data_IF_560570886380
#
_entry.id   IF_560570886380
#
_cell.length_a   1.000
_cell.length_b   1.000
_cell.length_c   1.000
_cell.angle_alpha   90.00
_cell.angle_beta   90.00
_cell.angle_gamma   90.00
#
_symmetry.space_group_name_H-M   'P 1'
#
loop_
_entity.id
_entity.type
_entity.pdbx_description
1 polymer ?
#
# COMPACT_ATOMS: atom_id res chain seq x y z
N UNK A 1 -7.22 -27.84 -16.11
CA UNK A 1 -7.43 -26.92 -17.17
C UNK A 1 -8.86 -26.95 -17.25
N UNK A 2 -9.77 -25.82 -16.88
CA UNK A 2 -11.31 -25.82 -17.66
C UNK A 2 -10.99 -24.81 -19.10
N UNK A 3 -10.52 -25.82 -20.18
CA UNK A 3 -10.83 -24.41 -21.45
C UNK A 3 -12.19 -23.88 -21.56
N UNK A 4 -11.97 -22.46 -20.99
CA UNK A 4 -13.44 -21.73 -21.30
C UNK A 4 -13.22 -21.50 -23.36
N UNK A 5 -14.18 -22.92 -23.74
CA UNK A 5 -14.29 -22.64 -24.89
C UNK A 5 -15.74 -21.84 -25.29
N UNK A 6 -15.75 -21.12 -26.04
CA UNK A 6 -17.03 -20.20 -26.94
C UNK A 6 -17.04 -20.30 -28.26
N UNK A 7 -18.44 -20.18 -28.76
CA UNK A 7 -18.94 -20.68 -29.86
C UNK A 7 -19.55 -18.53 -30.16
N UNK A 8 -20.04 -17.97 -29.45
CA UNK A 8 -20.36 -16.79 -28.95
C UNK A 8 -19.85 -15.92 -27.93
N UNK A 9 -19.99 -13.81 -28.30
CA UNK A 9 -19.56 -13.81 -27.42
C UNK A 9 -20.51 -13.67 -26.17
N UNK A 10 -21.42 -14.05 -26.44
CA UNK A 10 -22.61 -14.18 -25.11
C UNK A 10 -22.18 -15.65 -24.39
N UNK A 11 -21.53 -16.60 -24.62
CA UNK A 11 -20.61 -17.28 -24.06
C UNK A 11 -19.72 -17.00 -23.05
N UNK A 12 -19.01 -15.96 -23.35
CA UNK A 12 -17.94 -15.48 -22.63
C UNK A 12 -18.02 -14.33 -21.59
N UNK A 13 -17.51 -14.38 -20.50
CA UNK A 13 -17.55 -13.35 -19.22
C UNK A 13 -17.69 -11.86 -19.84
N UNK A 14 -18.56 -11.05 -19.18
CA UNK A 14 -18.79 -9.74 -19.27
C UNK A 14 -17.28 -8.67 -19.85
N UNK A 15 -16.90 -8.31 -20.76
CA UNK A 15 -15.63 -7.57 -21.40
C UNK A 15 -15.10 -8.55 -22.33
N UNK A 16 -15.47 -9.86 -22.18
CA UNK A 16 -14.41 -10.61 -23.40
C UNK A 16 -15.93 -11.11 -24.23
N UNK A 17 -14.76 -11.28 -25.18
CA UNK A 17 -15.24 -11.49 -26.82
C UNK A 17 -14.81 -13.26 -27.40
N UNK A 18 -15.53 -13.39 -27.60
CA UNK A 18 -15.02 -15.54 -28.51
C UNK A 18 -14.34 -15.15 -29.21
N UNK A 19 -12.89 -15.50 -29.64
CA UNK A 19 -11.79 -15.12 -30.48
C UNK A 19 -11.39 -16.47 -30.98
N UNK A 20 -10.99 -16.37 -32.04
CA UNK A 20 -10.36 -17.58 -32.57
C UNK A 20 -8.91 -17.88 -32.48
N UNK A 21 -8.15 -18.73 -32.24
CA UNK A 21 -6.75 -18.78 -32.03
C UNK A 21 -6.46 -20.06 -32.83
N UNK A 22 -5.54 -19.75 -33.54
CA UNK A 22 -4.82 -21.08 -34.69
C UNK A 22 -3.70 -21.59 -34.20
N UNK A 23 -3.42 -22.39 -33.57
CA UNK A 23 -2.10 -22.91 -33.23
C UNK A 23 -1.97 -24.66 -33.69
N UNK A 24 -0.95 -24.10 -35.25
CA UNK A 24 -0.63 -25.62 -36.17
C UNK A 24 -1.94 -25.35 -36.89
N UNK A 25 -2.68 -26.61 -37.38
CA UNK A 25 -3.52 -26.99 -37.83
C UNK A 25 -4.61 -27.19 -36.73
N UNK A 26 -4.81 -26.88 -35.90
CA UNK A 26 -6.44 -26.41 -35.03
C UNK A 26 -6.59 -25.30 -34.31
N UNK A 27 -7.38 -25.15 -34.65
CA UNK A 27 -8.42 -23.69 -34.24
C UNK A 27 -9.11 -23.43 -33.08
N UNK A 28 -9.01 -23.17 -31.99
CA UNK A 28 -9.84 -22.87 -30.67
C UNK A 28 -10.25 -21.73 -30.63
N UNK A 29 -11.85 -21.62 -30.30
CA UNK A 29 -12.63 -20.85 -29.92
C UNK A 29 -12.29 -20.16 -28.48
N UNK A 30 -11.97 -19.44 -27.86
CA UNK A 30 -11.67 -19.14 -26.33
C UNK A 30 -11.93 -17.55 -26.09
N UNK A 31 -12.72 -17.52 -24.83
CA UNK A 31 -12.88 -15.97 -24.53
C UNK A 31 -11.49 -15.23 -24.36
N UNK A 32 -11.73 -13.93 -24.91
CA UNK A 32 -10.86 -13.23 -25.03
C UNK A 32 -10.81 -11.70 -24.38
N UNK A 33 -10.40 -11.44 -23.43
CA UNK A 33 -10.67 -9.67 -22.85
C UNK A 33 -9.59 -9.21 -23.77
N UNK A 34 -10.50 -7.48 -24.49
CA UNK A 34 -9.39 -6.68 -25.26
C UNK A 34 -8.12 -6.41 -24.64
N UNK A 35 -7.28 -5.77 -25.74
CA UNK A 35 -6.21 -4.84 -25.12
C UNK A 35 -6.52 -3.70 -24.69
N UNK A 36 -6.14 -3.54 -22.82
CA UNK A 36 -6.32 -2.09 -22.27
C UNK A 36 -4.93 -1.58 -22.93
N UNK A 37 -4.58 -0.40 -23.43
CA UNK A 37 -3.85 0.28 -23.14
C UNK A 37 -4.18 1.92 -22.55
N UNK A 38 -3.71 1.90 -21.57
CA UNK A 38 -3.39 3.72 -21.20
C UNK A 38 -2.48 4.52 -22.57
N UNK A 39 -3.15 5.35 -22.41
CA UNK A 39 -2.82 6.04 -23.65
C UNK A 39 -0.90 6.23 -23.47
N UNK A 40 -0.60 5.09 -24.90
CA UNK A 40 1.08 5.94 -25.32
C UNK A 40 1.29 7.41 -25.15
N UNK A 41 2.02 7.95 -24.92
CA UNK A 41 2.52 8.94 -25.49
C UNK A 41 3.24 8.53 -26.53
N UNK A 42 2.78 8.66 -27.59
CA UNK A 42 3.32 8.77 -29.40
C UNK A 42 2.93 9.95 -29.43
N UNK A 43 4.44 9.80 -30.07
CA UNK A 43 5.21 11.61 -30.63
C UNK A 43 3.81 11.99 -31.94
N UNK A 44 3.13 12.52 -31.73
CA UNK A 44 2.24 13.48 -32.64
C UNK A 44 0.59 13.10 -31.63
N UNK A 45 0.33 14.48 -31.88
CA UNK A 45 -1.35 15.48 -31.36
C UNK A 45 -1.26 14.96 -29.68
N UNK A 46 -0.82 13.98 -29.20
CA UNK A 46 -1.17 13.83 -27.65
C UNK A 46 0.01 14.17 -26.50
N UNK A 47 1.19 14.83 -27.31
CA UNK A 47 1.89 15.32 -26.70
C UNK A 47 2.01 16.93 -26.07
N UNK A 48 0.92 16.54 -25.11
CA UNK A 48 1.62 17.45 -23.72
C UNK A 48 1.94 16.71 -22.75
N UNK A 49 2.98 17.10 -21.76
CA UNK A 49 4.40 16.98 -21.65
C UNK A 49 4.21 16.21 -19.83
N UNK A 50 2.59 15.96 -19.50
CA UNK A 50 2.30 15.52 -18.23
C UNK A 50 1.44 14.19 -18.19
N UNK A 51 1.59 13.35 -18.91
CA UNK A 51 1.06 12.44 -18.85
C UNK A 51 1.49 10.95 -17.70
N UNK A 52 2.21 11.82 -16.54
CA UNK A 52 3.19 10.94 -15.72
C UNK A 52 1.53 10.54 -15.15
N UNK A 53 0.87 9.92 -15.92
CA UNK A 53 -0.22 9.73 -14.83
C UNK A 53 -0.99 7.80 -15.03
N UNK A 54 -1.25 7.83 -13.47
CA UNK A 54 -1.55 6.31 -13.34
C UNK A 54 -2.92 6.19 -13.41
N UNK A 55 -3.62 5.20 -14.13
CA UNK A 55 -4.59 4.81 -14.57
C UNK A 55 -5.27 3.41 -13.78
N UNK A 56 -6.71 3.51 -13.14
CA UNK A 56 -7.69 2.08 -13.09
C UNK A 56 -8.34 2.03 -13.55
N UNK A 57 -8.36 0.62 -14.33
CA UNK A 57 -9.86 0.40 -15.09
C UNK A 57 -10.68 -0.33 -14.39
N UNK A 58 -11.77 -0.04 -14.48
CA UNK A 58 -12.67 -0.69 -13.65
C UNK A 58 -14.45 -1.13 -14.44
N UNK A 59 -14.69 -2.24 -14.08
CA UNK A 59 -16.42 -2.46 -14.95
C UNK A 59 -17.05 -1.32 -13.40
N UNK A 60 -17.74 -0.24 -14.20
CA UNK A 60 -18.50 0.44 -13.94
C UNK A 60 -19.82 0.82 -14.08
N UNK A 61 -20.23 -1.01 -14.28
CA UNK A 61 -21.46 -1.53 -13.90
C UNK A 61 -21.71 -1.76 -12.78
N UNK A 62 -20.11 -2.20 -11.68
CA UNK A 62 -19.78 -2.90 -10.80
C UNK A 62 -19.57 -2.09 -9.55
N UNK A 63 -18.96 -0.34 -10.01
CA UNK A 63 -18.31 -0.29 -9.24
C UNK A 63 -18.31 1.32 -9.56
N UNK A 64 -18.37 1.88 -8.39
CA UNK A 64 -18.95 3.39 -8.61
C UNK A 64 -17.66 4.28 -8.97
N UNK A 65 -16.88 4.74 -9.49
CA UNK A 65 -15.80 5.92 -9.49
C UNK A 65 -15.61 6.92 -8.76
N UNK A 66 -16.87 7.50 -8.21
CA UNK A 66 -16.85 8.84 -7.95
C UNK A 66 -17.13 8.33 -6.44
N UNK A 67 -17.93 7.74 -5.98
CA UNK A 67 -17.60 7.12 -4.70
C UNK A 67 -16.86 6.09 -4.39
N UNK A 68 -16.10 5.63 -5.28
CA UNK A 68 -15.19 4.25 -4.92
C UNK A 68 -15.69 3.14 -4.35
N UNK A 69 -16.87 2.79 -4.53
CA UNK A 69 -17.84 1.42 -3.85
C UNK A 69 -18.68 0.86 -5.19
N UNK A 70 -18.62 -0.64 -4.49
CA UNK A 70 -18.74 -1.62 -5.41
C UNK A 70 -20.51 -1.11 -5.52
N UNK A 71 -21.45 -0.89 -6.36
CA UNK A 71 -22.80 -0.83 -6.77
C UNK A 71 -23.44 -2.02 -5.93
N UNK A 72 -24.75 -1.83 -5.70
CA UNK A 72 -25.67 -2.51 -4.95
C UNK A 72 -25.80 -3.37 -6.14
N UNK A 73 -25.85 -4.96 -5.24
CA UNK A 73 -26.56 -5.98 -5.88
C UNK A 73 -25.77 -6.89 -6.75
N UNK A 74 -24.41 -6.60 -6.40
CA UNK A 74 -22.71 -7.34 -6.59
C UNK A 74 -22.47 -7.61 -5.24
N UNK A 75 -21.76 -8.82 -5.05
CA UNK A 75 -20.88 -9.26 -4.31
C UNK A 75 -19.87 -8.25 -3.54
N UNK A 76 -19.90 -7.75 -2.00
CA UNK A 76 -18.50 -6.86 -2.16
C UNK A 76 -17.05 -7.92 -1.95
N UNK A 77 -16.51 -8.74 -2.48
CA UNK A 77 -15.91 -9.88 -2.05
C UNK A 77 -15.37 -9.63 -3.68
N UNK A 78 -16.30 -8.95 -4.54
CA UNK A 78 -15.82 -9.14 -6.15
C UNK A 78 -14.50 -7.95 -6.09
N UNK A 79 -13.01 -8.18 -7.04
CA UNK A 79 -12.31 -7.37 -6.90
C UNK A 79 -12.19 -6.36 -8.53
N UNK A 80 -13.28 -5.43 -8.62
CA UNK A 80 -13.82 -4.68 -10.01
C UNK A 80 -12.20 -3.91 -10.72
N UNK A 81 -11.07 -4.04 -10.18
CA UNK A 81 -10.61 -3.74 -10.67
C UNK A 81 -9.63 -4.49 -11.66
N UNK A 82 -9.20 -3.93 -13.03
CA UNK A 82 -8.98 -5.00 -14.28
C UNK A 82 -7.31 -5.07 -14.61
N UNK A 83 -7.36 -4.11 -14.42
CA UNK A 83 -5.61 -3.23 -14.83
C UNK A 83 -5.48 -2.16 -13.74
N UNK A 84 -4.03 -1.48 -13.61
CA UNK A 84 -3.17 -0.93 -13.10
C UNK A 84 -1.94 -0.54 -13.72
N UNK A 85 -2.03 0.50 -15.12
CA UNK A 85 -0.49 1.36 -15.38
C UNK A 85 -0.03 2.07 -14.79
N UNK A 86 0.91 1.86 -14.32
CA UNK A 86 1.64 2.55 -13.72
C UNK A 86 2.73 3.62 -14.77
N UNK A 87 3.27 4.27 -14.39
CA UNK A 87 4.60 5.31 -15.22
C UNK A 87 4.89 4.87 -16.00
N UNK A 88 5.68 3.27 -16.23
CA UNK A 88 6.27 2.69 -17.18
C UNK A 88 5.33 1.52 -18.50
N UNK A 89 5.68 1.61 -19.13
CA UNK A 89 4.73 0.83 -20.52
C UNK A 89 3.79 -0.51 -20.04
N UNK A 90 4.75 -0.95 -18.67
CA UNK A 90 4.14 -2.06 -18.21
C UNK A 90 2.84 -2.12 -17.51
N UNK A 91 2.03 -2.40 -17.96
CA UNK A 91 0.38 -2.25 -16.67
C UNK A 91 0.73 -3.98 -15.94
N UNK A 92 0.06 -3.68 -14.65
CA UNK A 92 0.32 -5.21 -13.72
C UNK A 92 -1.63 -5.25 -13.30
N UNK A 93 -1.20 -6.56 -12.95
CA UNK A 93 -2.91 -7.10 -12.84
C UNK A 93 -2.76 -7.50 -11.75
N UNK A 94 -3.98 -8.50 -11.00
CA UNK A 94 -4.24 -8.86 -9.85
C UNK A 94 -3.32 -9.82 -9.82
N UNK A 95 -3.28 -10.55 -8.54
CA UNK A 95 -2.49 -11.72 -8.42
C UNK A 95 -3.34 -12.61 -8.03
N UNK A 96 -3.15 -14.11 -8.99
CA UNK A 96 -4.27 -14.79 -8.71
C UNK A 96 -3.77 -16.56 -8.62
N UNK A 97 -4.23 -17.18 -7.80
CA UNK A 97 -4.12 -19.11 -7.47
C UNK A 97 -4.62 -19.23 -8.82
N UNK A 98 -5.63 -19.29 -9.00
CA UNK A 98 -6.54 -19.67 -9.88
C UNK A 98 -7.96 -19.02 -10.88
N UNK A 99 -8.32 -19.27 -11.80
CA UNK A 99 -8.89 -18.33 -13.12
C UNK A 99 -10.02 -18.08 -11.80
N UNK A 100 -10.71 -18.54 -11.13
CA UNK A 100 -12.11 -17.72 -10.60
C UNK A 100 -11.45 -16.34 -9.66
N UNK A 101 -10.68 -16.33 -9.82
CA UNK A 101 -9.49 -15.22 -8.91
C UNK A 101 -9.35 -13.75 -9.67
N UNK A 102 -9.77 -14.24 -10.84
CA UNK A 102 -9.23 -13.28 -11.78
C UNK A 102 -10.89 -13.00 -12.58
N UNK A 103 -11.13 -11.85 -12.57
CA UNK A 103 -12.18 -10.68 -12.95
C UNK A 103 -12.10 -11.69 -14.93
N UNK A 104 -11.03 -11.41 -15.00
CA UNK A 104 -10.62 -12.31 -16.46
C UNK A 104 -11.19 -13.52 -16.75
N UNK A 105 -11.33 -14.49 -15.99
CA UNK A 105 -11.06 -15.83 -15.88
C UNK A 105 -10.45 -16.56 -15.85
N UNK A 106 -8.95 -15.91 -16.00
CA UNK A 106 -7.77 -16.23 -16.84
C UNK A 106 -6.45 -16.21 -15.68
N UNK A 107 -6.04 -17.18 -14.59
CA UNK A 107 -4.35 -16.88 -14.09
C UNK A 107 -3.43 -17.92 -14.55
N UNK A 108 -2.39 -16.86 -15.11
CA UNK A 108 -1.24 -17.41 -15.70
C UNK A 108 0.10 -17.12 -14.66
N UNK A 109 0.98 -17.86 -14.01
CA UNK A 109 2.02 -17.56 -13.53
C UNK A 109 2.13 -16.24 -12.30
N UNK A 110 0.89 -16.82 -11.69
CA UNK A 110 0.46 -15.49 -10.33
C UNK A 110 0.06 -14.67 -10.92
N UNK A 111 -0.47 -14.21 -11.79
CA UNK A 111 -0.84 -12.87 -12.38
C UNK A 111 -1.67 -13.13 -13.15
N UNK A 112 -3.20 -12.32 -12.85
CA UNK A 112 -4.23 -12.27 -14.38
C UNK A 112 -4.00 -12.06 -15.38
N UNK A 113 -3.41 -12.90 -16.37
CA UNK A 113 -3.65 -12.20 -17.49
C UNK A 113 -4.67 -12.15 -18.01
N UNK A 114 -4.68 -11.00 -19.46
CA UNK A 114 -5.13 -10.80 -20.35
C UNK A 114 -4.56 -12.03 -21.26
N UNK A 115 -5.41 -13.05 -21.83
CA UNK A 115 -4.61 -14.58 -22.62
C UNK A 115 -4.36 -13.84 -24.05
N UNK A 116 -2.99 -13.06 -23.77
CA UNK A 116 -2.60 -12.88 -24.93
C UNK A 116 -1.32 -12.83 -25.41
N UNK A 117 -0.34 -13.62 -26.13
CA UNK A 117 1.42 -12.97 -26.43
C UNK A 117 0.72 -12.44 -27.88
N UNK A 118 0.19 -11.64 -28.35
CA UNK A 118 0.17 -10.94 -29.72
C UNK A 118 -0.34 -9.51 -29.49
N UNK A 119 0.53 -8.80 -30.77
CA UNK A 119 0.15 -7.63 -30.87
C UNK A 119 -1.03 -7.62 -31.52
N UNK A 120 -1.85 -6.30 -31.32
CA UNK A 120 -2.93 -5.11 -31.77
C UNK A 120 -4.08 -5.69 -31.30
N UNK A 121 -4.77 -4.95 -30.57
CA UNK A 121 -6.04 -4.06 -30.78
C UNK A 121 -6.17 -3.36 -29.64
N UNK A 122 -5.75 -2.21 -29.39
CA UNK A 122 -6.01 -1.58 -28.29
C UNK A 122 -6.80 -0.47 -28.31
N UNK A 123 -7.99 -0.45 -27.29
CA UNK A 123 -8.83 0.53 -26.48
C UNK A 123 -7.98 1.25 -25.57
N UNK A 124 -8.27 2.60 -26.59
CA UNK A 124 -7.75 3.86 -26.18
C UNK A 124 -8.56 4.62 -25.48
N UNK A 125 -8.00 5.04 -24.14
CA UNK A 125 -8.96 6.20 -22.99
C UNK A 125 -9.22 7.14 -24.07
N UNK A 126 -9.95 7.49 -25.12
CA UNK A 126 -10.86 8.53 -25.25
C UNK A 126 -11.55 8.42 -26.06
N UNK A 127 -12.47 7.92 -25.66
CA UNK A 127 -13.73 8.00 -26.12
C UNK A 127 -15.07 9.05 -25.83
N UNK A 128 -15.46 10.08 -26.59
CA UNK A 128 -16.37 11.30 -25.99
C UNK A 128 -17.89 10.37 -26.87
N UNK A 129 -18.35 9.03 -26.29
CA UNK A 129 -19.02 8.42 -26.34
C UNK A 129 -19.45 8.04 -24.62
N UNK A 130 -19.69 8.64 -24.18
CA UNK A 130 -19.55 7.83 -22.40
C UNK A 130 -20.99 6.95 -22.30
N UNK A 131 -21.81 6.86 -22.95
CA UNK A 131 -23.11 6.32 -22.86
C UNK A 131 -23.11 4.81 -23.58
N UNK A 132 -21.75 4.65 -24.46
CA UNK A 132 -21.89 3.21 -24.63
C UNK A 132 -20.97 1.69 -24.02
N UNK A 133 -19.88 2.79 -22.78
CA UNK A 133 -19.39 1.54 -22.69
C UNK A 133 -19.05 1.90 -21.35
N UNK A 134 -19.43 0.37 -20.41
CA UNK A 134 -19.01 0.36 -19.11
C UNK A 134 -17.61 0.36 -18.50
N UNK A 135 -16.57 0.35 -19.08
CA UNK A 135 -15.11 0.79 -18.80
C UNK A 135 -14.68 2.10 -18.24
N UNK A 136 -14.24 2.43 -17.46
CA UNK A 136 -14.07 3.94 -17.36
C UNK A 136 -12.57 3.62 -16.70
N UNK A 137 -11.70 4.51 -16.81
CA UNK A 137 -10.36 5.16 -16.41
C UNK A 137 -10.70 6.54 -15.81
N UNK A 138 -10.00 6.28 -14.38
CA UNK A 138 -10.14 7.68 -13.65
C UNK A 138 -8.76 7.80 -13.72
N UNK A 139 -8.07 9.10 -13.52
CA UNK A 139 -6.80 9.77 -13.16
C UNK A 139 -6.54 9.77 -11.70
N UNK A 140 -5.20 9.22 -11.29
CA UNK A 140 -4.83 8.88 -9.66
C UNK A 140 -4.45 10.07 -9.57
N UNK A 141 -4.74 10.79 -9.09
CA UNK A 141 -4.47 12.19 -7.92
C UNK A 141 -3.68 11.83 -7.17
N UNK A 142 -2.40 11.71 -6.75
CA UNK A 142 -1.36 11.38 -5.70
C UNK A 142 -1.66 12.57 -4.79
N UNK A 143 -1.93 11.86 -3.15
CA UNK A 143 -2.19 13.28 -2.34
C UNK A 143 -1.17 14.15 -2.31
N UNK A 144 -1.00 15.12 -2.15
CA UNK A 144 0.28 16.17 -2.44
C UNK A 144 -0.84 17.52 -1.29
N UNK A 145 0.62 18.51 -1.01
CA UNK A 145 0.44 18.88 -0.05
C UNK A 145 0.52 20.61 -1.04
N UNK A 146 -0.23 21.35 -0.91
CA UNK A 146 -0.49 22.97 -0.83
C UNK A 146 0.81 23.89 -0.29
N UNK A 147 1.65 23.31 -0.43
CA UNK A 147 3.41 23.89 0.14
C UNK A 147 3.25 25.55 0.01
N UNK A 148 2.22 26.13 -1.25
CA UNK A 148 1.76 27.32 -0.84
C UNK A 148 1.22 27.88 -0.09
N UNK A 149 0.00 27.27 0.67
CA UNK A 149 -0.57 27.53 1.77
C UNK A 149 0.19 26.96 2.85
N UNK A 150 1.23 26.45 3.14
CA UNK A 150 2.12 25.93 4.26
C UNK A 150 2.85 26.92 4.15
N UNK A 151 3.78 27.60 3.30
CA UNK A 151 4.47 28.48 3.62
C UNK A 151 3.97 29.79 4.03
N UNK A 152 2.44 30.06 4.28
CA UNK A 152 1.57 31.48 4.67
C UNK A 152 1.36 31.08 6.13
N UNK A 153 2.06 29.79 6.93
CA UNK A 153 1.54 29.71 8.20
C UNK A 153 2.38 31.23 8.86
N UNK A 154 1.35 31.74 9.73
CA UNK A 154 2.05 32.65 10.55
C UNK A 154 3.78 32.61 11.56
N UNK A 155 4.09 33.75 11.15
CA UNK A 155 6.12 33.31 11.30
C UNK A 155 5.84 33.23 13.11
N UNK A 156 5.21 33.80 13.58
CA UNK A 156 4.99 33.74 15.57
C UNK A 156 4.72 31.91 15.36
N UNK A 157 3.18 31.55 14.62
CA UNK A 157 3.13 29.97 14.96
C UNK A 157 4.15 29.56 14.10
N UNK A 158 5.12 29.32 13.18
CA UNK A 158 6.59 28.50 13.02
C UNK A 158 7.13 29.18 13.97
N UNK A 159 7.76 29.80 14.62
CA UNK A 159 8.68 30.15 15.78
C UNK A 159 8.22 29.38 17.12
N UNK A 160 7.34 29.10 17.19
CA UNK A 160 6.25 28.11 18.38
C UNK A 160 6.14 26.53 18.22
N UNK A 161 6.35 26.43 16.51
CA UNK A 161 6.09 25.19 16.68
C UNK A 161 7.36 24.17 15.97
N UNK A 162 8.55 24.84 15.84
CA UNK A 162 10.22 24.33 15.76
C UNK A 162 10.91 24.02 17.57
N UNK A 163 10.26 24.73 18.29
CA UNK A 163 10.52 23.91 19.22
C UNK A 163 9.93 22.67 19.73
N UNK A 164 9.17 22.18 18.86
CA UNK A 164 8.34 20.78 18.82
C UNK A 164 8.77 19.83 17.62
N UNK A 165 9.35 20.54 16.32
CA UNK A 165 9.90 19.58 15.94
C UNK A 165 10.33 18.38 15.63
N UNK A 166 11.18 17.85 16.47
CA UNK A 166 12.10 17.13 17.51
C UNK A 166 11.05 15.99 17.29
N UNK A 167 9.77 16.48 17.97
CA UNK A 167 8.89 15.29 18.19
C UNK A 167 7.81 14.53 16.66
N UNK A 168 8.12 15.55 15.80
CA UNK A 168 7.73 14.96 14.53
C UNK A 168 8.37 14.65 13.47
N UNK A 169 9.93 14.56 13.83
CA UNK A 169 10.69 14.49 13.03
C UNK A 169 10.79 12.91 12.37
N UNK A 170 11.39 12.39 11.67
CA UNK A 170 11.38 10.77 11.40
C UNK A 170 12.78 10.74 11.88
N UNK A 171 13.24 9.35 12.76
CA UNK A 171 14.53 9.29 13.48
C UNK A 171 15.67 8.75 12.34
N UNK A 172 16.73 9.23 12.46
CA UNK A 172 18.05 9.70 11.48
C UNK A 172 18.60 7.64 11.71
N UNK A 173 18.86 7.35 10.32
CA UNK A 173 19.63 5.99 10.69
C UNK A 173 20.56 5.92 11.58
N UNK A 174 21.66 7.21 11.94
CA UNK A 174 22.71 7.21 12.48
C UNK A 174 22.38 7.50 14.00
N UNK A 175 21.29 8.26 14.29
CA UNK A 175 21.12 8.27 15.82
C UNK A 175 19.51 7.81 16.16
N UNK A 176 19.14 6.37 15.58
CA UNK A 176 18.06 6.31 15.50
C UNK A 176 17.67 5.93 17.30
N UNK A 177 18.36 5.80 17.88
CA UNK A 177 18.03 5.02 19.73
C UNK A 177 18.18 6.32 20.40
N UNK A 178 18.33 7.36 19.56
CA UNK A 178 18.58 8.74 20.11
C UNK A 178 17.45 9.09 20.42
N UNK A 179 17.20 9.23 19.22
CA UNK A 179 15.78 9.60 18.37
C UNK A 179 14.58 9.35 19.01
N UNK A 180 14.27 8.40 18.56
CA UNK A 180 13.34 7.51 19.12
C UNK A 180 13.23 7.71 20.94
N UNK A 181 14.28 7.28 21.02
CA UNK A 181 14.41 8.22 22.85
C UNK A 181 13.58 9.26 23.41
N UNK A 182 13.78 10.24 22.36
CA UNK A 182 13.46 11.09 22.33
C UNK A 182 12.07 11.59 22.72
N UNK A 183 11.81 11.32 21.35
CA UNK A 183 10.35 11.17 20.54
C UNK A 183 9.32 10.19 21.44
N UNK A 184 9.61 9.90 22.58
CA UNK A 184 8.94 8.76 23.43
C UNK A 184 8.80 9.36 24.89
N UNK A 185 9.68 10.53 24.65
CA UNK A 185 9.89 11.01 25.99
C UNK A 185 8.66 11.98 26.82
N UNK A 186 7.96 11.93 27.82
CA UNK A 186 7.10 12.99 28.56
C UNK A 186 6.71 13.81 27.59
N UNK A 187 7.69 14.66 27.33
CA UNK A 187 7.49 16.11 26.85
C UNK A 187 6.56 16.16 25.19
N UNK A 188 7.08 14.54 24.30
CA UNK A 188 6.33 14.67 23.22
C UNK A 188 5.13 13.80 23.20
N UNK A 189 4.92 13.32 24.48
CA UNK A 189 3.63 12.17 24.69
C UNK A 189 2.65 13.63 25.09
N UNK A 190 3.10 14.84 25.72
CA UNK A 190 2.13 15.46 26.41
C UNK A 190 1.83 16.91 24.95
N UNK A 191 2.85 16.75 24.00
CA UNK A 191 2.40 17.89 22.98
C UNK A 191 1.59 16.96 22.16
N UNK A 192 1.53 15.72 21.73
CA UNK A 192 0.58 14.72 20.85
C UNK A 192 -0.73 15.44 21.34
N UNK A 193 -0.36 15.15 22.96
CA UNK A 193 -2.05 14.89 23.50
C UNK A 193 -2.78 16.77 23.91
N UNK A 194 -1.81 17.49 23.25
CA UNK A 194 -2.21 18.89 24.27
C UNK A 194 -1.61 19.99 22.79
N UNK A 195 -1.34 19.73 21.87
CA UNK A 195 -1.04 20.18 20.12
C UNK A 195 -1.74 21.72 20.88
N UNK A 196 -3.52 21.31 20.64
CA UNK A 196 -3.63 22.68 20.17
C UNK A 196 -3.51 23.78 21.58
N UNK A 197 -3.20 23.74 22.26
CA UNK A 197 -3.20 24.36 24.05
C UNK A 197 -1.60 24.70 23.41
N UNK A 198 -0.84 24.35 23.05
CA UNK A 198 0.69 24.10 23.14
C UNK A 198 0.88 25.70 21.97
N UNK A 199 -0.26 25.68 21.41
CA UNK A 199 0.62 27.14 20.32
C UNK A 199 -0.30 27.74 20.46
N UNK A 200 -0.85 28.84 20.91
CA UNK A 200 -1.56 29.78 21.03
C UNK A 200 -1.63 31.01 19.85
N UNK A 201 -0.68 30.81 19.08
CA UNK A 201 0.02 31.56 18.14
C UNK A 201 -0.59 31.16 16.89
N UNK A 202 -1.15 29.85 16.76
CA UNK A 202 -1.67 29.34 15.42
C UNK A 202 -2.90 29.28 15.35
N UNK A 203 -4.10 29.37 16.50
CA UNK A 203 -4.98 29.47 16.44
C UNK A 203 -5.60 29.96 15.44
N UNK A 204 -5.66 31.10 15.39
CA UNK A 204 -6.29 32.15 14.33
C UNK A 204 -5.75 31.86 12.88
N UNK A 205 -5.18 31.37 12.56
CA UNK A 205 -4.40 30.47 11.52
C UNK A 205 -4.90 29.50 10.86
N UNK A 206 -6.14 29.27 9.95
CA UNK A 206 -6.55 28.29 9.53
C UNK A 206 -6.18 26.70 9.04
N UNK A 207 -5.19 27.55 8.25
CA UNK A 207 -3.88 26.04 7.93
C UNK A 207 -3.57 25.32 9.03
N UNK A 208 -2.67 26.68 9.97
CA UNK A 208 -1.62 25.75 11.28
C UNK A 208 -2.56 25.06 11.91
N UNK A 209 -3.75 25.32 12.24
CA UNK A 209 -5.09 25.16 12.85
C UNK A 209 -5.37 23.73 12.30
N UNK A 210 -5.81 23.62 11.21
CA UNK A 210 -5.90 22.02 10.51
C UNK A 210 -4.40 20.77 10.86
N UNK A 211 -3.46 21.80 10.27
CA UNK A 211 -1.93 20.61 10.50
C UNK A 211 -2.11 20.19 11.68
N UNK A 212 -1.78 21.11 12.65
CA UNK A 212 -1.65 20.84 14.18
C UNK A 212 -3.16 20.46 14.91
N UNK A 213 -3.83 19.98 14.16
CA UNK A 213 -5.13 19.27 14.54
C UNK A 213 -4.81 18.11 15.42
N UNK A 214 -5.35 17.39 16.57
CA UNK A 214 -5.22 16.48 17.08
C UNK A 214 -5.12 15.30 16.25
N UNK A 215 -6.08 15.45 15.02
CA UNK A 215 -6.21 13.90 14.53
C UNK A 215 -4.99 13.67 13.41
N UNK A 216 -4.66 14.87 13.19
CA UNK A 216 -3.02 15.04 12.35
C UNK A 216 -2.10 14.34 12.86
N UNK A 217 -1.96 15.35 14.51
CA UNK A 217 -0.63 15.35 15.07
C UNK A 217 -0.35 13.80 15.61
N UNK A 218 -1.92 13.11 16.07
CA UNK A 218 -1.94 12.15 16.60
C UNK A 218 -1.20 11.04 15.24
N UNK A 219 -2.01 11.18 13.57
CA UNK A 219 -1.16 10.34 12.93
C UNK A 219 0.35 10.26 12.65
N UNK A 220 0.54 11.74 12.73
CA UNK A 220 2.23 11.63 12.55
C UNK A 220 2.93 11.29 13.32
N UNK A 221 2.56 11.05 14.59
CA UNK A 221 3.24 10.58 15.95
C UNK A 221 3.02 8.66 15.67
N UNK A 222 1.74 8.31 15.87
CA UNK A 222 1.77 6.72 15.46
C UNK A 222 2.79 6.42 14.35
N UNK A 223 3.23 7.32 13.03
CA UNK A 223 3.68 6.98 11.70
C UNK A 223 5.33 6.87 12.81
N UNK A 224 5.84 7.91 13.43
CA UNK A 224 7.36 7.56 14.13
C UNK A 224 7.19 7.12 15.31
N UNK A 225 6.17 6.68 15.55
CA UNK A 225 6.21 5.57 17.01
C UNK A 225 6.54 4.36 16.53
N UNK A 226 6.10 3.94 14.94
CA UNK A 226 5.90 2.83 14.07
C UNK A 226 7.13 2.89 14.16
N UNK A 227 8.28 3.73 13.45
CA UNK A 227 9.43 4.08 12.51
C UNK A 227 10.26 3.45 13.80
N UNK A 228 10.12 4.05 14.99
CA UNK A 228 10.64 3.53 16.63
C UNK A 228 10.90 2.16 17.32
N UNK A 229 9.49 1.27 16.27
CA UNK A 229 9.13 0.17 16.92
C UNK A 229 10.66 -1.11 16.54
N UNK A 230 10.70 -1.95 18.12
CA UNK A 230 11.67 -3.06 18.29
C UNK A 230 11.27 -3.90 18.40
N UNK A 231 12.03 -5.38 18.04
CA UNK A 231 11.79 -6.68 18.08
C UNK A 231 11.99 -7.06 19.80
N UNK A 232 11.76 -8.32 20.16
CA UNK A 232 11.65 -8.89 21.32
C UNK A 232 13.24 -8.63 21.93
N UNK A 233 14.03 -8.88 20.75
CA UNK A 233 16.02 -8.50 20.97
C UNK A 233 15.92 -7.03 21.33
N UNK A 234 15.23 -6.08 20.79
CA UNK A 234 15.79 -4.53 21.10
C UNK A 234 16.35 -3.93 19.63
N UNK A 235 16.02 -5.01 18.96
CA UNK A 235 16.22 -4.49 17.30
C UNK A 235 15.34 -3.88 16.48
N UNK A 236 15.70 -2.69 15.63
CA UNK A 236 14.18 -2.54 14.87
C UNK A 236 13.80 -3.50 14.05
N UNK A 237 11.93 -2.81 14.16
CA UNK A 237 11.60 -4.09 13.16
C UNK A 237 12.25 -3.72 11.81
N UNK A 238 12.12 -4.89 10.99
CA UNK A 238 12.04 -5.14 9.22
C UNK A 238 11.89 -4.17 8.59
N UNK A 239 10.22 -4.27 9.06
CA UNK A 239 9.17 -3.37 7.99
C UNK A 239 9.33 -2.05 8.25
N UNK A 240 9.23 -1.38 9.74
CA UNK A 240 9.55 -0.10 9.94
C UNK A 240 11.04 0.47 9.51
N UNK A 241 11.95 -0.01 9.58
CA UNK A 241 13.19 0.49 8.87
C UNK A 241 12.72 0.64 7.49
N UNK A 242 12.62 -0.27 6.48
CA UNK A 242 12.18 -0.42 5.12
C UNK A 242 11.47 0.87 4.65
N UNK A 243 10.49 1.24 6.35
CA UNK A 243 9.41 2.19 6.02
C UNK A 243 10.01 3.45 5.80
N UNK A 244 10.97 3.65 7.19
CA UNK A 244 11.62 4.93 6.94
C UNK A 244 12.74 5.10 5.90
N UNK A 245 13.62 4.75 5.56
CA UNK A 245 14.16 4.31 4.60
C UNK A 245 13.37 5.03 3.26
N UNK A 246 12.25 4.51 2.74
CA UNK A 246 11.39 4.86 2.05
C UNK A 246 11.11 6.43 1.67
N UNK A 247 10.49 6.68 3.05
CA UNK A 247 10.05 8.39 3.31
C UNK A 247 11.79 9.17 3.28
N UNK A 248 12.64 8.62 3.54
CA UNK A 248 14.01 9.49 3.81
C UNK A 248 14.31 9.87 2.32
N UNK A 249 14.25 8.73 1.37
CA UNK A 249 14.90 8.76 0.24
C UNK A 249 13.90 9.36 -1.11
N UNK A 250 12.51 10.07 -0.41
CA UNK A 250 11.57 10.50 -1.47
C UNK A 250 11.24 9.16 -2.69
N UNK A 251 11.83 8.30 -2.28
CA UNK A 251 11.48 7.30 -3.30
C UNK A 251 9.77 6.66 -3.26
N UNK A 252 9.00 7.71 -4.34
CA UNK A 252 7.76 8.06 -4.40
C UNK A 252 6.90 6.63 -4.68
N UNK A 253 7.67 5.27 -4.56
CA UNK A 253 7.18 3.99 -5.07
C UNK A 253 7.63 2.50 -4.64
N UNK A 254 7.11 2.17 -3.61
CA UNK A 254 6.99 0.90 -2.77
C UNK A 254 7.18 -0.10 -4.02
N UNK A 255 8.01 -0.66 -4.87
CA UNK A 255 7.40 -1.69 -5.49
C UNK A 255 7.42 -3.32 -5.48
N UNK A 256 6.21 -3.41 -5.84
CA UNK A 256 6.46 -4.89 -4.81
C UNK A 256 6.28 -5.98 -5.74
N UNK A 257 7.50 -6.32 -5.78
CA UNK A 257 7.89 -7.51 -6.69
C UNK A 257 8.12 -8.72 -6.03
N UNK A 258 7.28 -9.75 -6.39
CA UNK A 258 7.01 -11.14 -5.72
C UNK A 258 8.45 -11.85 -6.06
N UNK A 259 9.17 -12.17 -4.89
CA UNK A 259 10.83 -12.43 -4.71
C UNK A 259 11.95 -11.41 -4.52
N UNK A 260 11.21 -10.07 -4.16
CA UNK A 260 11.91 -9.05 -4.04
C UNK A 260 12.37 -8.70 -2.70
N UNK A 261 12.84 -7.38 -2.10
CA UNK A 261 13.42 -6.93 -0.72
C UNK A 261 12.36 -7.05 -0.27
N UNK A 262 11.49 -6.41 -0.69
CA UNK A 262 10.16 -6.17 0.11
C UNK A 262 9.47 -7.55 0.71
N UNK A 263 9.05 -8.47 0.17
CA UNK A 263 8.76 -10.24 0.25
C UNK A 263 9.63 -10.74 1.76
N UNK A 264 10.97 -10.29 1.66
CA UNK A 264 12.03 -10.59 2.39
C UNK A 264 11.52 -9.55 4.00
N UNK A 265 11.62 -8.21 3.27
CA UNK A 265 11.24 -7.45 4.49
C UNK A 265 9.65 -8.11 5.35
N UNK A 266 8.86 -8.25 5.02
CA UNK A 266 7.80 -9.12 5.43
C UNK A 266 7.86 -10.31 6.34
N UNK A 267 8.90 -11.26 5.71
CA UNK A 267 8.74 -12.73 6.03
C UNK A 267 9.93 -12.31 8.04
N UNK A 268 11.19 -11.04 7.68
CA UNK A 268 11.61 -11.31 8.43
C UNK A 268 11.20 -10.51 9.20
N UNK A 269 9.90 -9.48 9.46
CA UNK A 269 8.75 -9.14 10.25
C UNK A 269 7.94 -10.15 10.78
N UNK A 270 7.66 -11.36 10.36
CA UNK A 270 6.47 -12.30 10.77
C UNK A 270 7.49 -13.15 11.56
N UNK A 271 9.03 -13.08 11.63
CA UNK A 271 9.69 -13.80 12.92
C UNK A 271 9.61 -12.85 14.12
N UNK A 272 9.16 -11.56 13.99
CA UNK A 272 8.83 -11.40 15.55
C UNK A 272 7.44 -10.95 15.83
N UNK A 273 7.17 -11.63 16.90
CA UNK A 273 5.41 -11.25 17.10
C UNK A 273 5.14 -9.73 17.75
N UNK A 274 6.10 -9.18 18.30
CA UNK A 274 6.13 -7.76 18.57
C UNK A 274 6.23 -6.75 17.06
N UNK A 275 6.69 -7.19 16.06
CA UNK A 275 7.19 -6.71 15.11
C UNK A 275 6.20 -6.85 14.17
N UNK A 276 5.57 -7.88 14.13
CA UNK A 276 4.16 -8.41 13.36
C UNK A 276 3.31 -7.12 13.73
N UNK A 277 2.93 -7.59 14.85
CA UNK A 277 1.59 -6.92 15.80
C UNK A 277 1.56 -5.28 15.18
N UNK A 278 2.60 -4.87 15.56
CA UNK A 278 2.63 -3.04 15.83
C UNK A 278 2.95 -2.78 14.05
N UNK A 279 3.35 -3.99 12.99
CA UNK A 279 2.76 -3.45 11.46
C UNK A 279 1.54 -3.53 11.24
N UNK A 280 0.79 -4.61 11.65
CA UNK A 280 -0.65 -5.18 11.39
C UNK A 280 -1.32 -3.44 11.91
N UNK A 281 -0.99 -3.83 13.14
CA UNK A 281 -1.96 -2.10 14.34
C UNK A 281 -1.32 -0.74 13.23
N UNK A 282 -0.33 -0.56 12.41
CA UNK A 282 -0.07 0.62 12.00
C UNK A 282 -0.60 0.55 10.46
N UNK A 283 -0.20 -0.56 10.00
CA UNK A 283 -0.92 -0.60 8.60
C UNK A 283 -2.72 -0.82 8.59
N UNK A 284 -3.26 -1.08 9.89
CA UNK A 284 -4.66 -0.81 9.98
C UNK A 284 -5.14 0.33 10.18
N UNK A 285 -4.65 0.82 10.95
CA UNK A 285 -4.64 2.92 11.42
C UNK A 285 -4.33 3.76 10.19
N UNK A 286 -3.15 3.16 9.13
CA UNK A 286 -3.10 3.78 7.99
C UNK A 286 -4.74 4.22 6.78
N UNK A 287 -5.13 2.47 6.95
CA UNK A 287 -6.62 1.59 6.24
C UNK A 287 -7.91 3.10 6.74
N UNK A 288 -8.40 2.58 8.32
CA UNK A 288 -9.15 3.05 9.10
C UNK A 288 -9.53 4.58 9.15
N UNK A 289 -8.23 5.11 9.89
CA UNK A 289 -8.16 6.51 9.90
C UNK A 289 -7.49 7.95 9.56
N UNK A 290 -6.36 7.52 9.29
CA UNK A 290 -5.10 8.30 8.43
C UNK A 290 -5.70 8.91 7.34
N UNK A 291 -5.73 7.76 6.04
CA UNK A 291 -6.69 8.00 5.08
C UNK A 291 -7.77 9.17 5.13
N UNK A 292 -8.24 9.70 5.92
CA UNK A 292 -9.39 10.20 6.12
C UNK A 292 -9.47 11.76 6.63
N UNK A 293 -8.30 11.74 7.28
CA UNK A 293 -7.72 12.58 8.57
C UNK A 293 -6.66 13.42 7.36
N UNK A 294 -6.02 12.61 6.38
CA UNK A 294 -5.24 13.47 5.54
C UNK A 294 -5.87 14.12 3.87
N UNK A 295 -7.34 13.42 3.61
CA UNK A 295 -7.74 13.75 2.63
C UNK A 295 -8.80 14.88 2.89
N UNK A 296 -8.96 14.58 4.15
CA UNK A 296 -10.24 16.02 4.65
C UNK A 296 -9.32 17.42 4.96
N UNK A 297 -7.97 17.61 4.64
CA UNK A 297 -7.30 18.88 4.92
C UNK A 297 -7.63 19.80 3.80
N UNK A 298 -8.03 20.80 3.90
CA UNK A 298 -7.86 21.91 3.22
C UNK A 298 -6.60 22.25 1.93
N UNK A 299 -5.52 21.61 2.90
CA UNK A 299 -4.36 21.96 2.39
C UNK A 299 -3.49 20.74 1.47
N UNK A 300 -4.68 19.09 1.13
CA UNK A 300 -4.62 18.67 0.76
C UNK A 300 -4.91 18.38 -0.56
N UNK A 301 -4.46 17.94 -1.60
CA UNK A 301 -4.86 17.80 -3.16
C UNK A 301 -5.00 16.14 -3.66
N UNK A 302 -5.69 15.92 -4.10
CA UNK A 302 -5.61 14.16 -4.12
C UNK A 302 -6.44 13.21 -3.27
N UNK A 303 -6.62 11.98 -3.83
CA UNK A 303 -7.01 10.99 -2.69
C UNK A 303 -5.84 10.26 -2.44
N UNK A 304 -6.17 9.74 -1.55
CA UNK A 304 -5.31 7.59 -1.77
C UNK A 304 -6.20 6.88 -2.68
N UNK A 305 -5.13 6.44 -3.85
CA UNK A 305 -5.78 5.74 -4.63
C UNK A 305 -5.62 4.35 -4.26
N UNK A 306 -6.74 3.48 -4.96
CA UNK A 306 -7.57 2.35 -4.40
C UNK A 306 -6.03 1.27 -4.68
N UNK A 307 -4.98 1.45 -5.68
CA UNK A 307 -4.12 0.60 -5.53
C UNK A 307 -3.23 1.02 -4.12
N UNK A 308 -2.69 2.07 -3.62
CA UNK A 308 -2.25 2.12 -2.37
C UNK A 308 -2.91 1.29 -0.88
N UNK A 309 -4.53 1.55 -0.92
CA UNK A 309 -5.57 1.46 -0.37
C UNK A 309 -5.49 -0.40 -0.43
N UNK A 310 -5.91 -1.07 -1.43
CA UNK A 310 -6.15 -2.45 -1.68
C UNK A 310 -4.49 -3.40 -1.22
N UNK A 311 -3.23 -2.57 -1.74
CA UNK A 311 -2.21 -2.74 -1.22
C UNK A 311 -1.83 -2.73 0.27
N UNK A 312 -2.33 -1.71 1.30
CA UNK A 312 -2.89 -1.97 2.59
C UNK A 312 -3.27 -3.08 3.08
N UNK A 313 -4.58 -3.54 2.59
CA UNK A 313 -5.33 -4.50 2.77
C UNK A 313 -4.53 -5.51 2.73
N UNK A 314 -3.79 -5.55 1.40
CA UNK A 314 -2.99 -7.09 1.54
C UNK A 314 -1.83 -7.16 2.07
N UNK A 315 -1.23 -6.37 3.11
CA UNK A 315 -0.40 -6.38 4.19
C UNK A 315 -1.18 -6.83 5.49
N UNK A 316 -2.69 -6.07 5.68
CA UNK A 316 -2.79 -6.44 6.97
C UNK A 316 -2.94 -7.65 6.62
N UNK A 317 -4.15 -8.81 5.69
CA UNK A 317 -4.20 -10.17 5.64
C UNK A 317 -2.75 -10.89 5.46
N UNK A 318 -1.59 -10.47 5.03
CA UNK A 318 -0.76 -10.98 4.96
C UNK A 318 -0.34 -10.85 6.89
N UNK A 319 -0.12 -9.98 7.46
CA UNK A 319 0.37 -10.09 8.91
C UNK A 319 -0.33 -10.60 10.14
N UNK A 320 -2.14 -10.89 8.97
CA UNK A 320 -3.15 -11.51 10.16
C UNK A 320 -2.95 -13.22 9.80
N UNK A 321 -2.44 -13.28 8.67
CA UNK A 321 -2.53 -14.82 8.41
C UNK A 321 -1.74 -15.61 9.06
N UNK A 322 -2.09 -16.97 8.88
CA UNK A 322 -1.45 -18.20 10.27
C UNK A 322 -0.37 -18.19 9.34
N UNK A 323 0.33 -18.86 8.31
CA UNK A 323 1.44 -18.20 7.68
C UNK A 323 2.64 -17.40 8.57
N UNK A 324 2.15 -16.20 8.82
CA UNK A 324 2.95 -15.22 9.05
C UNK A 324 2.96 -15.59 10.88
N UNK A 325 2.01 -15.90 11.09
CA UNK A 325 1.65 -15.77 12.69
C UNK A 325 2.48 -17.45 13.49
N UNK A 326 2.67 -18.52 12.31
CA UNK A 326 3.46 -19.09 12.85
C UNK A 326 5.40 -19.43 12.46
N UNK A 327 5.39 -18.41 12.10
CA UNK A 327 7.11 -17.73 11.85
C UNK A 327 7.04 -17.45 13.46
N UNK A 328 6.99 -16.87 13.82
CA UNK A 328 7.52 -16.16 15.47
C UNK A 328 7.28 -17.34 16.06
N UNK A 329 6.43 -18.42 16.24
CA UNK A 329 6.57 -19.98 17.05
C UNK A 329 7.97 -20.28 16.79
N UNK A 330 8.40 -20.66 15.27
CA UNK A 330 9.55 -21.29 14.83
C UNK A 330 10.33 -20.82 15.43
N UNK A 331 10.54 -19.06 15.73
CA UNK A 331 12.16 -18.31 16.50
C UNK A 331 12.10 -18.71 17.38
N UNK A 332 11.05 -19.78 18.50
CA UNK A 332 11.44 -19.81 19.75
C UNK A 332 12.65 -21.07 19.17
N UNK A 333 14.08 -20.47 19.68
CA UNK A 333 15.39 -21.40 19.92
C UNK A 333 14.73 -22.14 20.44
N UNK A 334 14.58 -23.31 20.32
CA UNK A 334 14.95 -24.36 21.34
C UNK A 334 16.44 -24.26 21.80
N UNK A 335 16.10 -23.39 22.73
CA UNK A 335 17.31 -23.71 23.73
C UNK A 335 17.83 -25.36 23.66
N UNK A 336 18.80 -25.70 22.68
CA UNK A 336 18.99 -26.72 23.53
C UNK A 336 20.01 -26.55 24.80
N UNK A 337 19.30 -25.97 26.21
CA UNK A 337 20.25 -26.12 27.28
C UNK A 337 20.87 -27.41 27.15
N UNK A 338 21.97 -27.49 26.56
CA UNK A 338 23.01 -28.42 26.45
C UNK A 338 23.11 -29.35 28.00
N UNK A 339 22.86 -30.37 27.88
CA UNK A 339 22.77 -30.97 29.10
C UNK A 339 24.10 -30.70 29.74
N UNK A 340 25.29 -30.44 29.16
CA UNK A 340 26.23 -29.73 29.86
C UNK A 340 26.27 -29.06 30.82
N UNK A 341 25.17 -27.75 30.35
CA UNK A 341 24.73 -26.78 31.52
C UNK A 341 24.42 -27.10 32.75
N UNK A 342 23.38 -28.38 32.72
CA UNK A 342 22.79 -28.43 33.73
C UNK A 342 24.11 -29.79 34.45
N UNK A 343 24.41 -30.44 33.66
CA UNK A 343 25.55 -30.86 34.31
C UNK A 343 27.20 -29.85 34.99
N UNK A 344 27.65 -29.15 34.29
CA UNK A 344 28.27 -28.24 34.85
C UNK A 344 27.90 -27.28 35.93
N UNK A 345 26.24 -26.93 35.76
CA UNK A 345 25.86 -26.60 37.59
C UNK A 345 25.98 -27.44 38.60
N UNK A 346 25.10 -28.74 38.11
CA UNK A 346 25.06 -29.66 39.08
C UNK A 346 26.43 -30.20 39.85
N UNK A 347 27.89 -30.44 39.03
CA UNK A 347 29.55 -30.68 39.86
C UNK A 347 29.47 -29.04 40.07
N UNK A 348 29.22 -28.11 40.17
CA UNK A 348 29.60 -26.72 40.70
C UNK A 348 28.81 -27.10 42.52
N UNK A 349 28.02 -27.25 42.24
CA UNK A 349 27.23 -27.62 43.64
C UNK A 349 27.64 -28.78 44.53
N UNK A 350 28.28 -29.57 43.92
CA UNK A 350 29.01 -30.71 44.63
C UNK A 350 30.19 -30.37 45.05
N UNK A 351 31.08 -29.29 44.39
CA UNK A 351 32.23 -28.73 45.61
C UNK A 351 31.53 -27.77 46.34
N UNK A 352 30.49 -27.05 46.46
CA UNK A 352 30.17 -26.39 47.21
C UNK A 352 29.61 -27.17 48.82
N UNK A 353 29.10 -28.19 48.88
CA UNK A 353 28.77 -29.03 50.30
C UNK A 353 30.01 -30.23 50.43
#
# INVERSE_FOLDING_TARGET
MLEMKCKYDSDCPQYSKCKSITDGNQTHSLCKFGDFLCPEVTDGYFTNSNVNESCVYVDALMYDLDEETIKEGFSKDIKPILQICGKSESCTTEKCNKNSDCFSGMCLNHKCINGDNLNYEIYRCSVDDQAKYFMKCKKVNDVSYDQSAINKIDPACDAETKKYEYCLTIPSEQNFDEDCKKISSEECQNFVSNVQTMFPSCQNDPVAKEILSSKVTEGTYKMISFICSKNEAGNQCPFSKHFSKSLNNNINQVDYTPNGEEQKVMEETCESDSCRKVTYDFVQYLIDEFKDSVEGLSVTQGKYDFNQISTLHRLTEYFNSDECKDMSKSGAVTLKISASLFISLGLLLLFLY
#
